data_IF_693848919687
#
_entry.id   IF_693848919687
#
_cell.length_a   1.000
_cell.length_b   1.000
_cell.length_c   1.000
_cell.angle_alpha   90.00
_cell.angle_beta   90.00
_cell.angle_gamma   90.00
#
_symmetry.space_group_name_H-M   'P 1'
#
loop_
_entity.id
_entity.type
_entity.pdbx_description
1 polymer ?
#
# COMPACT_ATOMS: atom_id res chain seq x y z
N UNK A 1 -86.47 -5.89 -1.03
CA UNK A 1 -87.14 -7.09 -1.04
C UNK A 1 -85.97 -7.61 -1.53
N UNK A 2 -85.56 -8.58 -0.71
CA UNK A 2 -84.58 -10.01 -1.14
C UNK A 2 -82.93 -9.29 -1.44
N UNK A 3 -81.88 -9.76 -0.69
CA UNK A 3 -80.50 -10.16 -0.95
C UNK A 3 -80.84 -11.12 -0.98
N UNK A 4 -79.80 -11.68 -1.81
CA UNK A 4 -79.47 -13.05 -2.03
C UNK A 4 -77.53 -12.89 -1.59
N UNK A 5 -77.38 -13.33 -0.58
CA UNK A 5 -75.50 -13.52 -0.56
C UNK A 5 -75.34 -15.33 -0.97
N UNK A 6 -74.23 -15.20 -1.79
CA UNK A 6 -73.98 -16.80 -2.31
C UNK A 6 -72.89 -16.78 -0.78
N UNK A 7 -72.67 -17.60 0.04
CA UNK A 7 -72.07 -17.89 0.68
C UNK A 7 -70.81 -19.36 -0.05
N UNK A 8 -69.90 -19.08 -0.65
CA UNK A 8 -68.57 -20.00 -0.83
C UNK A 8 -68.35 -20.51 0.34
N UNK A 9 -69.14 -21.37 0.62
CA UNK A 9 -68.64 -22.73 1.63
C UNK A 9 -66.90 -23.55 1.43
N UNK A 10 -66.21 -22.91 2.61
CA UNK A 10 -64.89 -23.43 2.40
C UNK A 10 -65.27 -24.80 3.02
N UNK A 11 -65.44 -25.93 2.52
CA UNK A 11 -65.86 -27.45 2.90
C UNK A 11 -64.17 -27.91 3.49
N UNK A 12 -64.77 -28.11 4.68
CA UNK A 12 -63.58 -28.69 6.13
C UNK A 12 -64.53 -30.41 6.68
N UNK A 13 -63.39 -31.20 5.62
CA UNK A 13 -63.48 -32.57 6.05
C UNK A 13 -63.70 -32.95 7.61
N UNK A 14 -64.19 -33.42 8.40
CA UNK A 14 -64.01 -34.01 10.01
C UNK A 14 -64.08 -35.21 10.11
N UNK A 15 -63.26 -36.03 10.75
CA UNK A 15 -63.34 -37.61 10.84
C UNK A 15 -63.28 -37.34 12.36
N UNK A 16 -64.94 -38.37 12.87
CA UNK A 16 -65.32 -38.69 14.13
C UNK A 16 -64.43 -39.93 14.64
N UNK A 17 -63.85 -40.43 15.67
CA UNK A 17 -63.56 -41.19 16.24
C UNK A 17 -64.31 -41.44 16.99
N UNK A 18 -64.38 -43.27 17.09
CA UNK A 18 -65.52 -43.28 18.59
C UNK A 18 -65.72 -42.97 19.91
N UNK A 19 -64.12 -42.26 20.13
CA UNK A 19 -64.56 -41.73 21.56
C UNK A 19 -64.79 -40.53 21.37
N UNK A 20 -65.23 -39.93 20.54
CA UNK A 20 -66.12 -38.82 20.59
C UNK A 20 -65.46 -37.70 20.29
N UNK A 21 -64.11 -37.44 19.99
CA UNK A 21 -63.23 -36.73 19.77
C UNK A 21 -63.17 -36.19 18.57
N UNK A 22 -63.50 -35.09 17.91
CA UNK A 22 -63.50 -34.62 16.30
C UNK A 22 -62.27 -34.24 15.45
N UNK A 23 -61.59 -34.76 14.85
CA UNK A 23 -60.16 -34.11 14.84
C UNK A 23 -60.32 -33.18 13.28
N UNK A 24 -60.04 -31.76 12.27
CA UNK A 24 -60.09 -31.32 11.40
C UNK A 24 -59.06 -31.86 10.46
N UNK A 25 -59.25 -32.62 9.88
CA UNK A 25 -57.89 -33.12 8.54
C UNK A 25 -57.73 -31.82 7.71
N UNK A 26 -56.22 -30.97 8.27
CA UNK A 26 -55.73 -30.14 7.00
C UNK A 26 -55.02 -31.03 5.94
N UNK A 27 -55.21 -30.54 4.44
CA UNK A 27 -54.79 -31.09 3.32
C UNK A 27 -53.16 -30.89 3.62
N UNK A 28 -52.87 -32.34 3.51
CA UNK A 28 -51.49 -33.09 3.53
C UNK A 28 -50.52 -32.00 2.83
N UNK A 29 -51.22 -31.53 1.28
CA UNK A 29 -50.65 -30.49 0.33
C UNK A 29 -50.66 -29.56 0.58
N UNK A 30 -50.77 -28.56 1.44
CA UNK A 30 -50.82 -27.28 2.10
C UNK A 30 -49.48 -27.78 2.88
N UNK A 31 -48.91 -28.45 3.78
CA UNK A 31 -47.63 -28.56 4.58
C UNK A 31 -46.91 -29.19 4.43
N UNK A 32 -47.13 -30.13 2.92
CA UNK A 32 -45.83 -30.30 2.33
C UNK A 32 -45.24 -29.27 1.04
N UNK A 33 -46.66 -28.36 0.85
CA UNK A 33 -45.59 -27.33 -0.51
C UNK A 33 -45.29 -26.12 1.04
N UNK A 34 -45.53 -25.95 1.66
CA UNK A 34 -44.75 -25.02 2.55
C UNK A 34 -43.31 -25.48 3.34
N UNK A 35 -43.03 -27.48 3.48
CA UNK A 35 -42.03 -27.82 4.09
C UNK A 35 -41.20 -27.66 2.13
N UNK A 36 -41.39 -27.93 1.40
CA UNK A 36 -40.54 -27.82 -0.13
C UNK A 36 -40.24 -26.60 -0.10
N UNK A 37 -41.27 -25.38 0.00
CA UNK A 37 -41.08 -23.66 0.04
C UNK A 37 -39.21 -23.75 0.84
N UNK A 38 -39.64 -24.01 2.32
CA UNK A 38 -38.65 -24.35 2.94
C UNK A 38 -37.59 -24.41 2.57
N UNK A 39 -37.99 -26.01 2.53
CA UNK A 39 -36.56 -26.88 1.71
C UNK A 39 -35.65 -26.37 0.64
N UNK A 40 -36.74 -25.86 -0.29
CA UNK A 40 -35.89 -24.78 -1.36
C UNK A 40 -35.41 -23.41 -0.72
N UNK A 41 -35.74 -22.61 -0.38
CA UNK A 41 -35.25 -21.92 0.53
C UNK A 41 -34.04 -21.88 1.63
N UNK A 42 -34.00 -22.72 2.49
CA UNK A 42 -32.72 -23.21 2.86
C UNK A 42 -31.49 -23.68 1.95
N UNK A 43 -32.21 -24.56 0.78
CA UNK A 43 -31.06 -24.91 -0.18
C UNK A 43 -30.01 -23.79 -1.13
N UNK A 44 -31.17 -22.56 -1.51
CA UNK A 44 -30.72 -21.26 -2.19
C UNK A 44 -30.07 -20.38 -0.83
N UNK A 45 -30.66 -19.82 -0.12
CA UNK A 45 -30.41 -18.85 1.15
C UNK A 45 -29.16 -19.75 1.88
N UNK A 46 -28.40 -20.87 2.25
CA UNK A 46 -27.25 -21.78 2.43
C UNK A 46 -26.18 -20.97 1.47
N UNK A 47 -26.02 -21.16 0.24
CA UNK A 47 -24.84 -21.15 -0.95
C UNK A 47 -25.01 -19.51 -0.91
N UNK A 48 -26.08 -18.99 -0.85
CA UNK A 48 -26.07 -17.20 -1.08
C UNK A 48 -25.50 -16.50 -0.24
N UNK A 49 -25.89 -16.72 1.31
CA UNK A 49 -25.47 -16.45 2.58
C UNK A 49 -23.40 -16.44 2.43
N UNK A 50 -23.32 -17.77 2.62
CA UNK A 50 -21.92 -17.80 2.32
C UNK A 50 -21.04 -17.13 1.33
N UNK A 51 -21.90 -17.03 -0.30
CA UNK A 51 -21.29 -15.91 -1.07
C UNK A 51 -21.48 -14.83 -0.55
N UNK A 52 -22.46 -13.98 -0.03
CA UNK A 52 -22.91 -12.63 0.58
C UNK A 52 -21.26 -12.78 1.80
N UNK A 53 -21.61 -13.06 2.92
CA UNK A 53 -20.64 -12.97 3.79
C UNK A 53 -18.87 -13.38 3.51
N UNK A 54 -18.67 -14.01 1.72
CA UNK A 54 -17.77 -13.87 1.83
C UNK A 54 -17.02 -12.38 0.70
N UNK A 55 -18.01 -11.98 0.35
CA UNK A 55 -18.11 -10.61 -0.18
C UNK A 55 -18.22 -9.52 0.51
N UNK A 56 -18.99 -9.98 1.43
CA UNK A 56 -18.86 -8.44 3.01
C UNK A 56 -17.10 -8.82 2.98
N UNK A 57 -16.89 -9.97 3.73
CA UNK A 57 -15.34 -9.90 3.57
C UNK A 57 -14.16 -9.23 3.13
N UNK A 58 -14.63 -9.37 1.75
CA UNK A 58 -13.84 -8.74 0.83
C UNK A 58 -13.76 -7.80 0.68
N UNK A 59 -15.03 -7.21 1.08
CA UNK A 59 -15.37 -5.61 0.71
C UNK A 59 -14.48 -5.07 2.01
N UNK A 60 -14.65 -5.67 3.06
CA UNK A 60 -13.99 -4.77 4.51
C UNK A 60 -12.71 -4.98 3.90
N UNK A 61 -12.01 -5.96 3.63
CA UNK A 61 -10.28 -5.82 3.12
C UNK A 61 -9.77 -4.99 1.91
N UNK A 62 -11.13 -5.23 1.00
CA UNK A 62 -10.60 -4.34 -0.49
C UNK A 62 -10.80 -2.30 0.45
N UNK A 63 -12.24 -2.15 1.18
CA UNK A 63 -11.63 -0.72 2.41
C UNK A 63 -10.92 -0.51 2.68
N UNK A 64 -10.08 -1.81 3.22
CA UNK A 64 -9.03 -1.33 4.38
C UNK A 64 -7.67 -1.92 3.48
N UNK A 65 -7.45 -1.35 2.05
CA UNK A 65 -6.65 -1.44 1.69
C UNK A 65 -7.34 -1.13 0.12
N UNK A 66 -7.87 0.60 -0.16
CA UNK A 66 -8.06 0.17 -1.79
C UNK A 66 -6.97 0.95 -2.56
N UNK A 67 -6.01 1.30 -2.61
CA UNK A 67 -4.65 1.04 -3.19
C UNK A 67 -4.51 -0.11 -4.44
N UNK A 68 -4.93 -1.53 -3.50
CA UNK A 68 -4.43 -2.92 -4.08
C UNK A 68 -5.35 -3.55 -4.79
N UNK A 69 -6.75 -2.72 -4.30
CA UNK A 69 -8.03 -2.94 -5.28
C UNK A 69 -7.96 -2.08 -6.93
N UNK A 70 -7.80 -0.58 -6.61
CA UNK A 70 -7.22 0.13 -7.54
C UNK A 70 -6.60 -0.51 -8.49
N UNK A 71 -5.18 -1.30 -7.95
CA UNK A 71 -3.92 -1.80 -8.64
C UNK A 71 -4.75 -2.72 -9.33
N UNK A 72 -4.87 -3.94 -8.72
CA UNK A 72 -6.08 -5.33 -8.82
C UNK A 72 -6.93 -4.53 -9.90
N UNK A 73 -7.96 -3.80 -10.03
CA UNK A 73 -9.22 -3.44 -11.04
C UNK A 73 -7.95 -2.64 -12.59
N UNK A 74 -7.09 -1.57 -12.27
CA UNK A 74 -6.08 -1.61 -13.23
C UNK A 74 -5.35 -2.42 -14.30
N UNK A 75 -4.78 -3.61 -13.18
CA UNK A 75 -4.02 -4.71 -13.86
C UNK A 75 -5.27 -5.66 -14.68
N UNK A 76 -6.28 -6.00 -14.08
CA UNK A 76 -7.76 -6.38 -15.03
C UNK A 76 -8.02 -5.60 -15.85
N UNK A 77 -8.55 -4.30 -15.81
CA UNK A 77 -8.50 -3.46 -16.89
C UNK A 77 -7.27 -3.87 -18.03
N UNK A 78 -6.06 -3.65 -17.65
CA UNK A 78 -4.99 -3.65 -19.12
C UNK A 78 -5.19 -5.58 -19.77
N UNK A 79 -5.09 -6.74 -18.71
CA UNK A 79 -5.42 -7.78 -19.29
C UNK A 79 -6.76 -7.79 -20.57
N UNK A 80 -7.93 -7.04 -19.85
CA UNK A 80 -8.59 -7.36 -20.67
C UNK A 80 -8.60 -6.05 -21.96
N UNK A 81 -8.17 -5.19 -21.52
CA UNK A 81 -7.84 -4.73 -23.18
C UNK A 81 -7.12 -5.19 -24.26
N UNK A 82 -5.39 -5.73 -23.49
CA UNK A 82 -4.90 -6.67 -24.77
C UNK A 82 -5.60 -8.19 -25.15
N UNK A 83 -6.24 -8.66 -24.01
CA UNK A 83 -7.32 -9.79 -24.98
C UNK A 83 -8.22 -9.49 -25.73
N UNK A 84 -9.05 -7.89 -25.41
CA UNK A 84 -9.99 -7.71 -26.69
C UNK A 84 -9.11 -7.45 -28.13
N UNK A 85 -8.00 -6.60 -28.01
CA UNK A 85 -7.23 -6.27 -28.79
C UNK A 85 -6.91 -7.53 -29.83
N UNK A 86 -6.62 -8.49 -29.17
CA UNK A 86 -6.06 -9.90 -29.58
C UNK A 86 -6.82 -10.59 -29.86
N UNK A 87 -8.46 -10.83 -29.75
CA UNK A 87 -9.70 -11.32 -29.80
C UNK A 87 -10.18 -11.11 -31.29
N UNK A 88 -10.47 -9.47 -31.59
CA UNK A 88 -10.52 -8.91 -32.84
C UNK A 88 -9.90 -9.45 -34.28
N UNK A 89 -10.23 -10.29 -35.10
CA UNK A 89 -9.80 -10.89 -35.96
C UNK A 89 -8.76 -10.61 -36.99
N UNK A 90 -9.29 -9.40 -37.46
CA UNK A 90 -8.13 -7.98 -38.71
C UNK A 90 -6.56 -7.92 -37.73
N UNK A 91 -6.72 -8.33 -36.76
CA UNK A 91 -5.02 -8.38 -36.06
C UNK A 91 -4.27 -9.27 -35.99
N UNK A 92 -5.35 -10.89 -35.74
CA UNK A 92 -4.54 -11.90 -35.28
C UNK A 92 -4.11 -12.95 -36.23
N UNK A 93 -4.37 -12.55 -37.44
CA UNK A 93 -3.96 -12.99 -38.93
C UNK A 93 -2.21 -13.32 -38.77
N UNK A 94 -1.76 -12.29 -38.31
CA UNK A 94 -0.27 -11.74 -38.02
C UNK A 94 0.49 -12.52 -36.68
N UNK A 95 -0.68 -12.44 -35.76
CA UNK A 95 0.24 -11.89 -34.07
C UNK A 95 -0.50 -12.89 -32.96
N UNK A 96 -1.15 -13.85 -33.70
CA UNK A 96 -1.75 -14.58 -32.61
C UNK A 96 -1.28 -15.56 -31.57
N UNK A 97 -0.24 -15.88 -32.21
CA UNK A 97 0.99 -16.68 -31.44
C UNK A 97 1.63 -16.23 -30.31
N UNK A 98 1.94 -14.54 -30.37
CA UNK A 98 2.60 -13.91 -29.58
C UNK A 98 1.56 -13.19 -28.41
N UNK A 99 0.16 -13.39 -28.50
CA UNK A 99 -0.69 -12.59 -27.31
C UNK A 99 0.33 -12.57 -25.82
N UNK A 100 0.38 -14.26 -25.79
CA UNK A 100 1.13 -14.40 -24.61
C UNK A 100 2.41 -13.69 -24.23
N UNK A 101 3.18 -12.32 -24.79
CA UNK A 101 4.22 -12.32 -24.61
C UNK A 101 3.57 -10.46 -24.30
N UNK A 102 2.30 -10.15 -24.65
CA UNK A 102 1.98 -9.12 -24.56
C UNK A 102 1.30 -9.16 -22.99
N UNK A 103 0.25 -10.09 -22.40
CA UNK A 103 0.44 -10.37 -21.22
C UNK A 103 1.19 -10.56 -20.41
N UNK A 104 2.12 -11.43 -20.29
CA UNK A 104 3.14 -11.66 -19.36
C UNK A 104 4.05 -10.12 -19.59
N UNK A 105 4.06 -9.32 -20.85
CA UNK A 105 4.81 -8.02 -20.04
C UNK A 105 3.57 -7.59 -19.43
N UNK A 106 2.28 -7.27 -19.29
CA UNK A 106 1.52 -6.75 -18.10
C UNK A 106 1.69 -7.01 -17.17
N UNK A 107 1.72 -8.07 -16.88
CA UNK A 107 1.78 -8.91 -15.19
C UNK A 107 2.83 -8.75 -14.73
N UNK A 108 4.08 -8.80 -15.52
CA UNK A 108 5.32 -8.63 -14.98
C UNK A 108 5.98 -6.89 -14.58
N UNK A 109 5.42 -6.11 -15.47
CA UNK A 109 5.66 -4.06 -15.26
C UNK A 109 4.47 -3.95 -15.15
N UNK A 110 3.32 -3.98 -14.48
CA UNK A 110 2.39 -3.20 -14.13
C UNK A 110 2.84 -3.43 -12.55
N UNK A 111 2.52 -1.82 -12.00
CA UNK A 111 2.81 -1.74 -10.47
C UNK A 111 1.74 -1.14 -10.05
N UNK A 112 1.58 -0.65 -8.62
CA UNK A 112 0.31 0.01 -8.09
C UNK A 112 0.80 1.44 -8.40
N UNK A 113 1.53 1.84 -8.40
CA UNK A 113 2.23 3.27 -8.88
C UNK A 113 2.94 3.29 -10.15
N UNK A 114 2.78 4.63 -10.73
CA UNK A 114 3.04 5.34 -12.58
C UNK A 114 4.12 5.10 -12.33
N UNK A 115 5.21 5.70 -11.05
CA UNK A 115 6.81 5.79 -11.25
C UNK A 115 7.35 4.74 -11.07
N UNK A 116 6.82 3.31 -10.48
CA UNK A 116 7.67 1.54 -10.63
C UNK A 116 6.88 1.12 -11.66
N UNK A 117 5.86 1.73 -12.71
CA UNK A 117 5.07 0.89 -13.51
C UNK A 117 6.51 1.67 -14.45
N UNK A 118 6.66 2.60 -14.65
CA UNK A 118 7.18 3.23 -15.92
C UNK A 118 9.18 2.79 -15.65
N UNK A 119 9.36 3.04 -14.89
CA UNK A 119 10.85 2.00 -14.18
C UNK A 119 10.90 0.60 -14.53
N UNK A 120 9.71 -0.11 -14.56
CA UNK A 120 9.94 -1.71 -14.89
C UNK A 120 9.37 -1.54 -16.67
N UNK A 121 8.68 -0.64 -17.18
CA UNK A 121 8.15 -0.17 -18.88
C UNK A 121 10.12 -0.65 -19.36
N UNK A 122 10.67 0.71 -18.52
CA UNK A 122 11.57 0.68 -18.94
C UNK A 122 13.27 0.00 -19.12
N UNK A 123 12.99 -0.45 -18.17
CA UNK A 123 13.75 -2.07 -17.73
C UNK A 123 13.45 -3.12 -18.73
N UNK A 124 12.16 -3.46 -18.55
CA UNK A 124 11.79 -4.35 -19.81
C UNK A 124 12.10 -4.23 -21.10
N UNK A 125 12.05 -2.78 -21.67
CA UNK A 125 12.43 -2.24 -22.74
C UNK A 125 13.46 -2.63 -22.83
N UNK A 126 14.62 -1.78 -22.51
CA UNK A 126 16.37 -1.93 -22.61
C UNK A 126 16.93 -3.13 -22.73
N UNK A 127 15.85 -3.97 -21.44
CA UNK A 127 16.70 -5.50 -21.26
C UNK A 127 16.28 -6.40 -22.53
N UNK A 128 14.83 -6.08 -23.89
CA UNK A 128 14.59 -6.38 -24.87
C UNK A 128 15.60 -5.87 -25.71
N UNK A 129 15.55 -4.62 -25.96
CA UNK A 129 16.84 -4.08 -26.72
C UNK A 129 17.84 -4.91 -27.14
N UNK A 130 18.69 -4.32 -25.49
CA UNK A 130 20.03 -4.72 -25.21
C UNK A 130 20.21 -6.53 -26.08
N UNK A 131 19.43 -7.38 -25.30
CA UNK A 131 19.05 -8.34 -25.95
C UNK A 131 18.86 -8.81 -27.47
N UNK A 132 18.43 -8.17 -28.03
CA UNK A 132 18.35 -7.84 -29.80
C UNK A 132 19.45 -7.46 -30.22
N UNK A 133 20.10 -5.99 -29.53
CA UNK A 133 21.13 -5.80 -30.54
C UNK A 133 22.26 -6.63 -30.15
N UNK A 134 22.46 -7.31 -28.97
CA UNK A 134 23.81 -8.70 -28.89
C UNK A 134 23.44 -9.36 -29.85
N UNK A 135 21.94 -10.04 -30.18
CA UNK A 135 21.76 -11.25 -31.24
C UNK A 135 22.31 -10.80 -32.50
N UNK A 136 22.25 -9.18 -33.11
CA UNK A 136 22.61 -8.93 -34.01
C UNK A 136 24.43 -8.82 -34.40
N UNK A 137 24.91 -8.29 -33.34
CA UNK A 137 25.83 -7.70 -32.91
C UNK A 137 26.81 -9.53 -33.55
N UNK A 138 26.76 -10.61 -32.82
CA UNK A 138 26.66 -11.65 -32.84
C UNK A 138 26.27 -11.92 -34.53
N UNK A 139 25.42 -11.80 -34.95
CA UNK A 139 25.06 -12.34 -36.16
C UNK A 139 26.01 -11.34 -37.49
N UNK A 140 25.94 -10.09 -37.40
CA UNK A 140 27.30 -9.51 -38.19
C UNK A 140 28.62 -9.48 -37.82
N UNK A 141 29.52 -9.91 -36.84
CA UNK A 141 30.57 -10.76 -36.50
C UNK A 141 30.54 -12.15 -37.11
N UNK A 142 29.63 -13.19 -37.27
CA UNK A 142 29.24 -14.30 -38.20
C UNK A 142 29.78 -14.14 -39.37
N UNK A 143 29.06 -13.13 -39.88
CA UNK A 143 28.53 -12.72 -40.97
C UNK A 143 30.08 -12.23 -41.98
N UNK A 144 31.05 -11.83 -41.21
CA UNK A 144 32.71 -10.88 -41.85
C UNK A 144 33.36 -11.72 -41.47
N UNK A 145 33.35 -13.09 -40.96
CA UNK A 145 34.33 -13.55 -40.35
C UNK A 145 34.69 -15.35 -41.35
N UNK A 146 34.15 -15.25 -42.65
CA UNK A 146 34.07 -15.85 -44.04
C UNK A 146 33.21 -17.27 -43.43
N UNK A 147 32.94 -18.32 -44.56
CA UNK A 147 32.07 -19.22 -44.22
C UNK A 147 32.81 -20.93 -43.50
N UNK A 148 33.54 -20.28 -43.46
CA UNK A 148 34.41 -21.45 -42.54
C UNK A 148 34.56 -21.27 -40.72
N UNK A 149 34.37 -19.90 -40.65
CA UNK A 149 34.10 -19.57 -38.98
C UNK A 149 33.01 -18.81 -38.44
N UNK A 150 31.53 -18.35 -39.58
CA UNK A 150 30.57 -18.46 -39.10
C UNK A 150 29.74 -19.34 -38.09
N UNK A 151 29.76 -20.98 -38.39
CA UNK A 151 29.25 -22.16 -37.78
C UNK A 151 29.40 -22.39 -36.58
N UNK A 152 31.11 -21.63 -36.23
CA UNK A 152 32.07 -21.93 -34.84
C UNK A 152 31.92 -20.36 -34.21
N UNK A 153 31.32 -19.41 -34.53
CA UNK A 153 31.20 -18.43 -33.93
C UNK A 153 29.81 -18.21 -33.31
N UNK A 154 28.90 -18.84 -34.27
CA UNK A 154 27.30 -18.70 -34.04
C UNK A 154 27.32 -20.28 -32.74
N UNK A 155 27.95 -21.31 -33.16
CA UNK A 155 27.97 -22.27 -32.08
C UNK A 155 28.52 -21.93 -30.77
N UNK A 156 29.69 -21.06 -30.51
CA UNK A 156 30.25 -20.88 -29.59
C UNK A 156 28.86 -19.71 -28.59
N UNK A 157 28.60 -18.76 -29.23
CA UNK A 157 27.71 -17.91 -28.66
C UNK A 157 26.95 -18.57 -28.96
N UNK A 158 25.44 -18.97 -29.19
CA UNK A 158 24.81 -20.57 -28.43
C UNK A 158 25.14 -21.20 -27.97
N UNK A 159 26.53 -21.58 -27.71
CA UNK A 159 27.32 -22.71 -26.51
C UNK A 159 26.66 -21.67 -25.06
N UNK A 160 27.64 -20.94 -25.21
CA UNK A 160 28.18 -19.70 -24.00
C UNK A 160 25.81 -19.42 -23.92
N UNK A 161 25.44 -18.61 -24.39
CA UNK A 161 24.32 -18.51 -23.97
C UNK A 161 23.28 -19.49 -23.57
N UNK A 162 23.31 -20.64 -24.50
CA UNK A 162 22.61 -22.43 -23.92
C UNK A 162 23.30 -22.17 -22.68
N UNK A 163 24.54 -22.02 -22.11
CA UNK A 163 24.84 -22.72 -21.07
C UNK A 163 24.77 -21.62 -19.86
N UNK A 164 24.62 -19.89 -20.04
CA UNK A 164 24.23 -18.98 -19.25
C UNK A 164 22.74 -19.75 -19.21
N UNK A 165 21.94 -19.89 -20.19
CA UNK A 165 20.50 -20.46 -20.18
C UNK A 165 19.73 -22.20 -19.91
N UNK A 166 21.14 -22.72 -19.46
CA UNK A 166 21.13 -23.62 -18.78
C UNK A 166 20.67 -23.89 -17.37
N UNK A 167 21.51 -22.49 -16.98
CA UNK A 167 20.84 -22.09 -15.37
C UNK A 167 19.56 -21.36 -15.25
N UNK A 168 19.49 -21.04 -16.38
CA UNK A 168 18.04 -20.67 -16.55
C UNK A 168 17.39 -20.50 -17.79
N UNK A 169 16.23 -21.31 -18.04
CA UNK A 169 15.55 -21.83 -19.28
C UNK A 169 15.01 -21.85 -20.59
N UNK A 170 15.34 -21.98 -21.88
CA UNK A 170 14.76 -22.00 -22.99
C UNK A 170 14.86 -21.55 -24.41
N UNK A 171 15.28 -22.46 -25.81
CA UNK A 171 15.61 -22.33 -27.12
C UNK A 171 15.23 -21.80 -28.04
N UNK A 172 16.22 -21.57 -29.03
CA UNK A 172 16.12 -21.87 -30.52
C UNK A 172 16.10 -20.84 -31.27
N UNK A 173 17.22 -20.87 -32.37
CA UNK A 173 18.17 -19.83 -33.05
C UNK A 173 18.17 -19.48 -34.93
N UNK A 174 16.87 -20.43 -35.36
CA UNK A 174 16.77 -19.99 -36.85
C UNK A 174 15.88 -19.22 -37.58
N UNK A 175 14.67 -19.21 -36.43
CA UNK A 175 13.04 -18.17 -36.49
C UNK A 175 13.73 -17.01 -35.94
N UNK A 176 14.96 -16.67 -35.18
CA UNK A 176 15.25 -15.87 -33.93
C UNK A 176 14.35 -14.38 -34.67
N UNK A 177 14.95 -13.98 -35.64
CA UNK A 177 14.99 -12.75 -36.58
C UNK A 177 13.47 -12.25 -36.57
N UNK A 178 12.50 -12.89 -37.20
CA UNK A 178 11.27 -12.97 -37.48
C UNK A 178 10.14 -12.92 -36.69
N UNK A 179 11.15 -13.92 -35.53
CA UNK A 179 10.18 -14.07 -34.05
C UNK A 179 10.53 -12.80 -33.35
N UNK A 180 11.46 -12.37 -33.23
CA UNK A 180 11.96 -11.11 -32.03
C UNK A 180 11.73 -9.55 -33.11
N UNK A 181 11.12 -9.52 -33.85
CA UNK A 181 10.29 -8.34 -34.37
C UNK A 181 9.12 -8.11 -34.30
N UNK A 182 8.54 -9.62 -33.99
CA UNK A 182 7.06 -9.52 -33.60
C UNK A 182 7.11 -9.35 -32.13
N UNK A 183 7.79 -10.47 -31.72
CA UNK A 183 7.67 -9.97 -29.84
C UNK A 183 8.44 -8.81 -29.83
N UNK A 184 8.71 -7.91 -30.18
CA UNK A 184 9.27 -6.68 -30.01
C UNK A 184 8.00 -5.51 -30.09
N UNK A 185 7.14 -6.23 -31.01
CA UNK A 185 5.73 -4.99 -31.31
C UNK A 185 4.46 -5.24 -30.56
N UNK A 186 4.78 -6.50 -29.49
CA UNK A 186 3.70 -7.21 -29.03
C UNK A 186 4.15 -6.76 -27.74
N UNK A 187 5.72 -7.02 -27.06
CA UNK A 187 5.98 -5.76 -25.98
C UNK A 187 5.82 -4.81 -25.70
N UNK A 188 5.94 -4.02 -27.11
CA UNK A 188 5.90 -2.46 -27.16
C UNK A 188 4.11 -2.03 -27.02
N UNK A 189 3.63 -2.93 -27.55
CA UNK A 189 2.11 -2.67 -27.30
C UNK A 189 1.25 -3.44 -25.75
N UNK A 190 2.33 -3.68 -25.16
CA UNK A 190 1.95 -4.32 -23.82
C UNK A 190 1.86 -3.06 -22.93
N UNK A 191 3.58 -2.79 -23.14
CA UNK A 191 4.30 -1.28 -22.39
C UNK A 191 3.34 -0.17 -22.52
N UNK A 192 2.84 0.23 -24.04
CA UNK A 192 1.90 1.11 -23.84
C UNK A 192 0.80 1.35 -23.34
N UNK A 193 0.15 -0.06 -23.36
CA UNK A 193 -1.06 -0.16 -22.95
C UNK A 193 -1.06 0.13 -21.34
N UNK A 194 0.03 -0.74 -20.64
CA UNK A 194 0.54 -0.45 -19.06
C UNK A 194 0.65 1.35 -18.80
N UNK A 195 1.47 2.37 -19.91
CA UNK A 195 1.66 3.18 -19.52
C UNK A 195 0.09 3.99 -19.52
N UNK A 196 -0.40 3.77 -20.59
CA UNK A 196 -1.69 4.82 -20.89
C UNK A 196 -2.71 4.44 -19.75
N UNK A 197 -2.90 3.31 -19.24
CA UNK A 197 -4.33 2.56 -18.05
C UNK A 197 -3.22 3.29 -16.83
N UNK A 198 -1.79 3.09 -16.82
CA UNK A 198 -1.42 3.97 -15.00
C UNK A 198 -1.75 5.38 -15.20
N UNK A 199 -1.29 5.94 -16.23
CA UNK A 199 -1.75 7.43 -16.12
C UNK A 199 -3.06 7.81 -16.20
N UNK A 200 -4.36 7.18 -16.96
CA UNK A 200 -5.69 8.09 -17.53
C UNK A 200 -6.49 7.33 -15.81
N UNK A 201 -6.32 5.87 -15.75
CA UNK A 201 -7.50 5.22 -14.48
C UNK A 201 -6.56 5.85 -12.72
N UNK A 202 -7.33 6.00 -12.28
CA UNK A 202 -7.16 6.54 -11.04
C UNK A 202 -5.67 6.81 -10.96
N UNK A 203 -4.54 7.78 -11.54
CA UNK A 203 -3.35 7.38 -10.81
C UNK A 203 -2.41 7.67 -9.71
N UNK A 204 -1.66 6.72 -9.35
CA UNK A 204 -1.27 6.74 -8.27
C UNK A 204 0.35 7.12 -8.13
N UNK A 205 0.77 7.94 -7.76
CA UNK A 205 1.85 9.05 -7.43
C UNK A 205 2.52 8.29 -6.22
N UNK A 206 3.89 7.57 -6.66
CA UNK A 206 5.13 6.98 -5.42
C UNK A 206 5.55 9.08 -4.88
N UNK A 207 5.17 10.13 -5.30
CA UNK A 207 6.13 11.47 -5.28
C UNK A 207 5.03 11.71 -3.88
N UNK A 208 3.38 11.60 -4.44
CA UNK A 208 2.69 12.49 -3.42
C UNK A 208 2.14 11.49 -2.24
N UNK A 209 2.45 9.91 -2.16
CA UNK A 209 2.98 8.87 -1.08
C UNK A 209 3.98 9.32 -0.22
N UNK A 210 4.70 9.53 -1.15
CA UNK A 210 6.42 9.78 -0.03
C UNK A 210 6.04 11.26 0.64
N UNK A 211 5.43 12.17 -0.07
CA UNK A 211 5.42 13.24 0.94
C UNK A 211 4.15 13.41 1.82
N UNK A 212 2.73 12.47 1.56
CA UNK A 212 1.89 12.14 2.99
C UNK A 212 2.95 11.97 3.87
N UNK A 213 3.48 10.68 3.72
CA UNK A 213 4.52 9.60 4.56
C UNK A 213 5.23 10.60 5.03
N UNK A 214 6.06 11.70 4.46
CA UNK A 214 6.70 12.38 5.34
C UNK A 214 5.89 13.47 6.49
N UNK A 215 5.02 13.82 6.32
CA UNK A 215 3.95 14.87 6.86
C UNK A 215 3.40 13.95 8.17
N UNK A 216 2.67 13.02 7.81
CA UNK A 216 2.68 11.97 8.91
C UNK A 216 3.56 11.39 10.09
N UNK A 217 4.74 11.57 9.16
CA UNK A 217 5.95 11.36 10.18
C UNK A 217 6.03 12.69 10.88
N UNK A 218 6.57 13.46 10.65
CA UNK A 218 6.33 14.59 11.38
C UNK A 218 5.50 15.01 12.63
N UNK A 219 3.98 14.88 12.17
CA UNK A 219 3.11 14.67 13.00
C UNK A 219 3.22 13.34 14.12
N UNK A 220 3.52 11.94 13.96
CA UNK A 220 3.20 11.08 14.75
C UNK A 220 5.01 11.43 15.78
N UNK A 221 5.77 11.79 15.50
CA UNK A 221 7.25 12.75 15.88
C UNK A 221 6.68 13.44 17.25
N UNK A 222 5.72 14.53 16.78
CA UNK A 222 5.53 16.02 18.02
C UNK A 222 4.81 14.81 18.92
N UNK A 223 3.78 13.95 18.55
CA UNK A 223 2.49 13.38 19.57
C UNK A 223 2.98 12.38 20.27
N UNK A 224 4.57 11.75 19.55
CA UNK A 224 5.19 10.89 20.69
C UNK A 224 6.28 11.34 21.44
N UNK A 225 6.88 12.83 20.87
CA UNK A 225 7.76 13.74 21.47
C UNK A 225 6.93 13.86 23.09
N UNK A 226 5.88 14.78 23.14
CA UNK A 226 4.86 15.53 23.66
C UNK A 226 4.20 14.05 25.03
N UNK A 227 3.79 13.04 23.78
CA UNK A 227 3.42 12.18 24.56
C UNK A 227 4.35 11.28 25.91
N UNK A 228 5.68 10.96 25.38
CA UNK A 228 6.38 10.53 26.11
C UNK A 228 7.18 11.32 27.17
N UNK A 229 7.14 12.94 27.21
CA UNK A 229 7.50 13.59 28.16
C UNK A 229 6.38 13.51 29.31
N UNK A 230 5.19 14.00 28.78
CA UNK A 230 4.10 14.02 29.36
C UNK A 230 3.41 12.44 30.37
N UNK A 231 3.98 11.07 30.11
CA UNK A 231 4.17 10.30 30.56
C UNK A 231 4.53 10.09 31.82
N UNK A 232 6.33 10.66 31.73
CA UNK A 232 7.51 10.71 32.38
C UNK A 232 7.33 11.29 33.36
N UNK A 233 6.64 12.59 33.78
CA UNK A 233 6.10 13.25 34.59
C UNK A 233 4.81 13.17 35.34
N UNK A 234 3.91 12.71 34.61
CA UNK A 234 2.77 12.29 35.10
C UNK A 234 2.45 12.12 36.52
N UNK A 235 1.45 12.66 37.44
CA UNK A 235 1.27 12.21 38.76
C UNK A 235 0.00 11.15 39.04
N UNK A 236 0.70 9.82 39.39
CA UNK A 236 0.09 8.68 39.63
C UNK A 236 -1.42 8.74 39.64
N UNK A 237 -2.13 9.99 40.07
CA UNK A 237 -3.57 10.54 40.67
C UNK A 237 -4.33 10.80 39.18
N UNK A 238 -3.66 11.38 38.03
CA UNK A 238 -4.92 10.82 36.56
C UNK A 238 -4.73 9.80 35.62
N UNK A 239 -6.13 9.13 36.11
CA UNK A 239 -6.23 8.58 35.34
C UNK A 239 -7.35 9.14 34.16
N UNK A 240 -7.27 9.48 33.18
CA UNK A 240 -7.71 9.94 31.86
C UNK A 240 -8.11 8.96 31.18
N UNK A 241 -9.54 8.63 31.24
CA UNK A 241 -10.30 7.40 30.24
C UNK A 241 -10.35 7.43 28.41
N UNK A 242 -10.09 6.38 27.98
CA UNK A 242 -11.05 6.15 26.61
C UNK A 242 -11.17 7.24 25.85
N UNK A 243 -9.60 7.22 24.94
CA UNK A 243 -9.25 6.76 23.53
C UNK A 243 -8.39 6.29 23.45
N UNK A 244 -7.79 5.42 21.92
CA UNK A 244 -6.79 4.63 21.84
C UNK A 244 -5.83 4.66 22.84
N UNK A 245 -4.87 3.31 22.79
CA UNK A 245 -4.24 2.82 23.47
C UNK A 245 -2.76 4.12 23.93
N UNK A 246 -2.55 4.71 24.87
CA UNK A 246 -1.80 6.15 25.05
C UNK A 246 -0.66 5.42 24.61
N UNK A 247 0.18 3.81 25.11
CA UNK A 247 1.08 3.73 24.54
C UNK A 247 1.59 3.56 22.33
N UNK A 248 0.08 3.33 21.96
CA UNK A 248 0.38 3.39 20.67
C UNK A 248 0.73 4.69 19.99
N UNK A 249 0.09 5.69 20.71
CA UNK A 249 0.57 7.29 20.68
C UNK A 249 1.67 7.46 21.02
N UNK A 250 2.52 7.17 21.64
CA UNK A 250 3.45 7.05 21.92
C UNK A 250 5.12 6.37 21.68
N UNK A 251 4.95 5.28 21.14
CA UNK A 251 5.57 5.09 19.97
C UNK A 251 5.49 5.12 19.10
N UNK A 252 4.73 5.93 18.23
CA UNK A 252 4.50 6.60 16.99
C UNK A 252 5.46 6.88 16.20
N UNK A 253 6.82 7.18 16.99
CA UNK A 253 8.10 7.49 16.15
C UNK A 253 8.81 5.98 15.84
N UNK A 254 8.38 4.91 16.20
CA UNK A 254 8.56 3.48 15.73
C UNK A 254 8.50 3.28 14.24
N UNK A 255 7.67 4.26 13.95
CA UNK A 255 7.21 3.67 12.38
C UNK A 255 8.05 5.11 11.34
N UNK A 256 8.95 5.98 12.04
CA UNK A 256 9.75 7.13 11.90
C UNK A 256 11.03 6.33 11.55
N UNK A 257 11.40 5.58 12.60
CA UNK A 257 12.60 4.79 12.70
C UNK A 257 13.02 3.76 11.56
N UNK A 258 11.53 3.19 11.12
CA UNK A 258 11.71 1.94 10.15
C UNK A 258 11.27 2.53 8.81
N UNK A 259 10.46 3.67 8.40
CA UNK A 259 10.29 4.68 7.26
C UNK A 259 11.85 4.20 6.07
N UNK A 260 12.43 4.51 5.85
CA UNK A 260 14.01 4.55 5.53
C UNK A 260 13.77 3.74 4.22
N UNK A 261 13.81 2.66 4.08
CA UNK A 261 13.63 1.85 3.02
C UNK A 261 12.41 2.35 1.85
N UNK A 262 11.07 2.61 2.79
CA UNK A 262 9.46 2.62 2.42
C UNK A 262 10.21 4.31 1.53
N UNK A 263 11.16 5.39 2.32
CA UNK A 263 11.55 6.55 1.66
C UNK A 263 12.33 6.55 -0.02
N UNK A 264 13.54 5.76 0.59
CA UNK A 264 14.09 5.38 -0.55
C UNK A 264 13.63 4.84 -1.91
N UNK A 265 12.70 3.98 -1.52
CA UNK A 265 12.27 3.15 -2.63
C UNK A 265 10.64 4.15 -3.78
N UNK A 266 9.92 5.05 -2.60
CA UNK A 266 9.26 6.06 -3.41
C UNK A 266 9.73 7.05 -4.00
N UNK A 267 11.07 7.46 -3.31
CA UNK A 267 12.03 8.99 -3.92
C UNK A 267 12.48 7.97 -5.20
N UNK A 268 12.91 6.85 -5.08
CA UNK A 268 13.55 6.04 -6.46
C UNK A 268 12.23 6.18 -7.54
N UNK A 269 10.89 5.56 -7.09
CA UNK A 269 9.91 5.80 -8.19
C UNK A 269 9.42 7.13 -8.55
N UNK A 270 9.47 7.80 -8.06
CA UNK A 270 9.06 9.35 -7.76
C UNK A 270 9.66 10.46 -9.02
N UNK A 271 10.98 9.60 -9.31
CA UNK A 271 12.11 10.26 -10.40
C UNK A 271 11.36 10.11 -11.40
N UNK A 272 11.12 8.50 -11.75
CA UNK A 272 10.04 8.63 -13.42
C UNK A 272 8.82 8.59 -13.52
N UNK A 273 8.15 9.72 -12.59
CA UNK A 273 6.87 10.08 -12.68
C UNK A 273 7.21 11.63 -13.60
N UNK A 274 5.65 11.34 -14.78
CA UNK A 274 5.90 13.00 -15.37
C UNK A 274 5.21 13.68 -14.69
N UNK A 275 5.47 15.07 -14.90
CA UNK A 275 4.91 16.24 -14.57
C UNK A 275 3.39 15.76 -13.86
N UNK A 276 3.01 16.02 -12.34
CA UNK A 276 1.89 16.12 -11.82
C UNK A 276 1.95 16.97 -10.45
N UNK A 277 0.58 17.02 -9.76
CA UNK A 277 0.20 17.80 -8.77
C UNK A 277 1.08 19.01 -8.76
N UNK A 278 1.39 19.55 -7.77
CA UNK A 278 1.75 21.48 -7.16
C UNK A 278 3.75 20.99 -7.19
N UNK A 279 4.08 19.88 -7.39
CA UNK A 279 5.56 19.89 -7.61
C UNK A 279 5.93 20.17 -9.10
N UNK A 280 4.84 19.76 -10.09
CA UNK A 280 5.07 19.92 -11.84
C UNK A 280 6.09 19.45 -12.14
N UNK A 281 7.03 20.14 -12.66
CA UNK A 281 8.90 19.12 -13.35
C UNK A 281 9.92 19.15 -12.16
N UNK A 282 9.86 20.28 -11.08
CA UNK A 282 10.70 20.38 -10.45
C UNK A 282 10.85 19.55 -8.75
N UNK A 283 10.51 18.38 -8.76
CA UNK A 283 10.40 18.07 -7.29
C UNK A 283 12.03 17.72 -6.71
N UNK A 284 11.89 17.96 -4.98
CA UNK A 284 13.21 18.26 -4.76
C UNK A 284 12.91 16.50 -3.91
N UNK A 285 12.96 15.57 -4.28
CA UNK A 285 13.24 14.11 -3.58
C UNK A 285 14.24 13.84 -2.88
N UNK A 286 15.34 14.35 -3.28
CA UNK A 286 17.05 14.10 -2.52
C UNK A 286 16.48 15.32 -0.91
N UNK A 287 15.69 16.17 -0.95
CA UNK A 287 15.53 16.97 -0.29
C UNK A 287 14.51 16.27 1.10
N UNK A 288 13.57 15.48 0.56
CA UNK A 288 12.76 14.57 1.50
C UNK A 288 13.46 13.88 2.09
N UNK A 289 14.43 13.03 1.48
CA UNK A 289 15.38 11.67 2.21
C UNK A 289 16.52 12.40 2.93
N UNK A 290 16.70 14.21 2.71
CA UNK A 290 17.52 14.55 3.82
C UNK A 290 16.21 14.78 5.39
N UNK A 291 15.22 15.23 4.77
CA UNK A 291 14.05 15.38 5.91
C UNK A 291 13.99 14.16 6.67
N UNK A 292 13.86 13.23 6.14
CA UNK A 292 13.72 11.78 6.41
C UNK A 292 15.05 11.57 7.58
N UNK A 293 15.87 11.91 7.12
CA UNK A 293 17.04 11.31 8.10
C UNK A 293 17.30 12.24 9.45
N UNK A 294 16.85 13.49 9.10
CA UNK A 294 16.76 13.95 10.42
C UNK A 294 15.42 14.16 11.26
N UNK A 295 14.57 13.70 10.50
CA UNK A 295 13.40 12.91 11.50
C UNK A 295 13.91 11.75 12.41
N UNK A 296 14.59 10.81 11.47
CA UNK A 296 15.10 9.75 12.18
C UNK A 296 15.72 10.30 13.23
N UNK A 297 17.27 10.43 13.06
CA UNK A 297 17.90 11.13 14.40
C UNK A 297 17.19 11.82 15.96
N UNK A 298 15.92 12.83 15.41
CA UNK A 298 15.00 12.88 16.67
C UNK A 298 14.19 11.81 17.43
N UNK A 299 13.85 11.02 16.20
CA UNK A 299 13.10 9.90 16.44
C UNK A 299 14.16 8.62 17.43
N UNK A 300 15.14 8.99 17.36
CA UNK A 300 16.27 8.24 18.24
C UNK A 300 16.28 8.70 19.42
N UNK A 301 16.65 10.63 19.34
CA UNK A 301 16.03 10.89 20.78
C UNK A 301 14.86 10.46 21.90
N UNK A 302 13.82 10.67 20.95
CA UNK A 302 12.96 10.24 21.63
C UNK A 302 12.27 8.68 22.10
N UNK A 303 13.52 7.40 20.91
CA UNK A 303 13.48 6.58 21.67
C UNK A 303 14.29 6.46 23.25
N UNK A 304 15.44 6.92 23.06
CA UNK A 304 15.98 7.15 24.29
C UNK A 304 15.39 7.69 25.50
N UNK A 305 14.65 8.49 24.88
CA UNK A 305 13.63 9.32 26.40
C UNK A 305 12.44 8.75 26.72
N UNK A 306 12.12 7.69 25.68
CA UNK A 306 11.20 6.39 25.88
C UNK A 306 11.58 5.17 26.92
N UNK A 307 12.71 4.98 26.46
CA UNK A 307 13.57 4.12 27.60
C UNK A 307 13.56 4.31 28.68
N UNK A 308 13.79 5.74 28.94
CA UNK A 308 13.89 6.42 30.18
C UNK A 308 12.78 5.82 30.75
N UNK A 309 11.39 6.04 30.10
CA UNK A 309 10.17 6.47 30.74
C UNK A 309 9.60 4.93 31.50
N UNK A 310 9.93 3.60 30.81
CA UNK A 310 9.92 1.98 30.78
C UNK A 310 10.88 1.78 31.95
N UNK A 311 12.09 3.01 32.47
CA UNK A 311 12.64 2.56 33.46
C UNK A 311 12.45 2.08 34.40
N UNK A 312 12.79 0.98 34.88
CA UNK A 312 12.60 0.72 36.55
C UNK A 312 13.65 1.57 37.49
N UNK A 313 14.71 2.21 37.23
CA UNK A 313 15.09 3.24 37.99
C UNK A 313 14.63 4.36 37.76
N UNK A 314 14.40 4.88 38.67
CA UNK A 314 13.14 6.80 38.11
C UNK A 314 14.10 7.98 38.79
N UNK A 315 14.34 8.63 38.19
CA UNK A 315 14.82 9.68 39.10
C UNK A 315 13.60 10.02 39.99
N UNK A 316 14.72 10.17 41.85
CA UNK A 316 14.01 11.20 42.67
C UNK A 316 12.96 12.08 42.32
N UNK A 317 11.82 11.72 43.00
CA UNK A 317 10.40 12.55 42.59
C UNK A 317 11.15 14.31 43.25
N UNK A 318 11.51 14.78 43.91
CA UNK A 318 11.63 15.95 44.01
C UNK A 318 13.03 16.73 42.96
N UNK A 319 13.86 15.61 41.94
CA UNK A 319 14.27 16.15 40.54
C UNK A 319 12.90 16.12 39.62
N UNK A 320 12.19 15.26 39.80
CA UNK A 320 11.12 15.13 38.62
C UNK A 320 10.52 16.65 38.54
N UNK A 321 10.07 17.27 39.61
CA UNK A 321 8.86 17.73 40.16
C UNK A 321 9.84 19.48 39.35
N UNK A 322 11.38 19.40 39.87
CA UNK A 322 12.12 20.55 39.77
C UNK A 322 11.76 20.74 38.27
N UNK A 323 12.17 19.72 37.30
CA UNK A 323 12.46 19.64 36.03
C UNK A 323 11.29 19.48 34.91
N UNK A 324 10.20 19.41 35.23
CA UNK A 324 8.64 18.94 35.07
C UNK A 324 8.63 20.41 34.47
N UNK A 325 8.42 21.42 34.89
CA UNK A 325 7.76 22.19 34.16
C UNK A 325 8.69 22.64 32.76
N UNK A 326 9.84 22.91 33.30
CA UNK A 326 11.16 23.23 31.40
C UNK A 326 11.06 22.07 31.02
N UNK A 327 10.82 20.40 31.17
CA UNK A 327 10.80 19.80 30.62
C UNK A 327 9.61 19.53 29.32
N UNK A 328 8.26 20.44 29.96
CA UNK A 328 6.85 19.99 29.19
C UNK A 328 6.77 20.73 28.59
N UNK A 329 7.51 22.37 28.68
CA UNK A 329 7.59 23.38 28.25
C UNK A 329 8.34 23.61 27.03
N UNK A 330 9.45 23.00 26.95
CA UNK A 330 10.49 22.05 25.61
C UNK A 330 9.96 21.45 24.86
N UNK A 331 9.21 20.26 25.56
CA UNK A 331 8.89 19.22 24.81
C UNK A 331 7.61 19.71 23.82
N UNK A 332 6.76 20.60 24.23
CA UNK A 332 5.06 20.95 23.42
C UNK A 332 5.68 21.93 22.43
N UNK A 333 6.60 23.24 22.83
CA UNK A 333 7.40 24.30 21.98
C UNK A 333 8.24 23.41 20.93
N UNK A 334 8.83 22.20 21.07
CA UNK A 334 9.38 21.17 20.09
C UNK A 334 8.49 20.67 19.42
N UNK A 335 7.28 20.20 19.91
CA UNK A 335 6.22 19.46 18.93
C UNK A 335 5.74 20.30 18.35
N UNK A 336 5.63 21.54 18.70
CA UNK A 336 4.44 22.62 17.56
C UNK A 336 5.40 22.98 16.61
N UNK A 337 6.52 22.70 16.66
CA UNK A 337 7.52 23.09 15.26
C UNK A 337 7.54 21.82 14.37
N UNK A 338 7.41 21.06 15.09
CA UNK A 338 7.10 19.93 13.78
C UNK A 338 5.95 19.48 13.34
N UNK A 339 4.82 20.19 14.12
CA UNK A 339 3.36 20.30 13.72
C UNK A 339 3.85 21.51 12.33
N UNK A 340 3.94 22.09 12.85
CA UNK A 340 4.27 23.66 12.00
C UNK A 340 4.96 23.38 10.70
N UNK A 341 6.16 22.81 10.69
CA UNK A 341 6.29 22.04 9.89
C UNK A 341 6.11 20.72 8.96
N UNK A 342 4.58 20.15 9.85
CA UNK A 342 4.06 19.40 8.94
C UNK A 342 2.83 20.18 8.13
N UNK A 343 2.55 21.40 8.75
CA UNK A 343 1.16 21.82 8.19
C UNK A 343 2.36 23.14 6.97
N UNK A 344 3.10 23.13 7.00
CA UNK A 344 3.51 23.65 5.88
C UNK A 344 4.38 23.23 4.51
N UNK A 345 4.60 21.92 5.23
CA UNK A 345 5.03 20.67 3.91
C UNK A 345 3.62 20.11 3.50
N UNK A 346 2.72 19.45 4.05
CA UNK A 346 1.31 19.31 3.76
C UNK A 346 0.03 20.77 2.66
N UNK A 347 0.70 21.58 3.15
CA UNK A 347 -0.14 22.93 2.56
C UNK A 347 0.84 23.28 1.37
N UNK A 348 2.43 23.21 0.97
CA UNK A 348 3.51 23.53 0.50
C UNK A 348 3.57 25.04 0.67
N UNK A 349 3.59 25.68 1.83
CA UNK A 349 3.65 27.06 2.13
C UNK A 349 4.67 27.30 3.00
N UNK A 350 5.35 28.68 2.89
CA UNK A 350 6.12 29.28 3.20
C UNK A 350 5.72 29.63 4.65
N UNK A 351 5.94 28.85 5.69
CA UNK A 351 5.59 29.38 7.14
C UNK A 351 6.19 31.00 7.78
N UNK A 352 5.12 31.69 8.47
CA UNK A 352 5.19 32.66 9.08
C UNK A 352 5.60 32.48 10.27
N UNK A 353 5.51 31.82 10.91
CA UNK A 353 5.47 31.32 12.72
C UNK A 353 7.10 30.65 12.79
N UNK A 354 7.59 29.85 12.00
CA UNK A 354 8.71 28.62 12.45
C UNK A 354 9.45 29.51 12.99
N UNK A 355 10.33 30.82 12.58
CA UNK A 355 11.36 31.49 13.29
C UNK A 355 10.67 31.58 14.52
N UNK A 356 9.64 32.44 14.78
CA UNK A 356 9.03 32.61 16.58
C UNK A 356 9.21 30.94 17.33
N UNK A 357 8.82 30.46 16.68
CA UNK A 357 8.69 28.84 17.11
C UNK A 357 10.28 28.75 17.71
N UNK A 358 10.68 28.42 16.47
CA UNK A 358 12.13 28.37 16.96
C UNK A 358 13.10 28.76 18.32
N UNK A 359 12.88 30.41 18.13
CA UNK A 359 13.21 30.80 19.17
C UNK A 359 12.43 30.84 20.46
N UNK A 360 11.55 30.65 20.83
CA UNK A 360 10.63 30.00 21.80
C UNK A 360 11.48 28.65 22.19
N UNK A 361 11.72 27.77 21.63
CA UNK A 361 12.58 26.46 21.44
C UNK A 361 13.72 26.86 22.45
N UNK A 362 14.35 27.92 21.93
CA UNK A 362 15.91 28.18 22.28
C UNK A 362 15.86 28.64 23.59
N UNK A 363 14.62 29.38 24.04
CA UNK A 363 14.34 30.34 25.67
C UNK A 363 14.34 28.95 26.50
N UNK A 364 13.12 28.04 25.73
CA UNK A 364 13.26 26.75 26.90
C UNK A 364 14.45 26.40 27.01
N UNK A 365 15.04 25.88 25.89
CA UNK A 365 16.23 25.36 25.91
C UNK A 365 17.33 25.86 27.19
N UNK A 366 17.19 27.25 27.09
CA UNK A 366 18.19 27.73 28.25
C UNK A 366 17.49 27.74 29.66
N UNK A 367 15.92 27.81 29.60
CA UNK A 367 15.48 27.90 30.97
C UNK A 367 16.08 26.55 31.85
N UNK A 368 15.89 24.87 30.98
CA UNK A 368 15.78 23.99 30.92
C UNK A 368 17.41 23.92 31.51
N UNK A 369 18.38 24.25 30.83
CA UNK A 369 20.19 24.41 31.17
C UNK A 369 20.12 25.32 32.48
N UNK A 370 19.46 26.22 33.07
CA UNK A 370 19.54 27.18 33.56
C UNK A 370 19.01 26.63 35.19
N UNK A 371 18.03 25.54 34.77
CA UNK A 371 17.40 24.65 35.96
C UNK A 371 18.43 23.29 35.99
N UNK A 372 19.14 23.39 35.29
CA UNK A 372 19.93 22.00 35.35
C UNK A 372 21.28 22.32 36.20
N UNK A 373 21.76 23.52 36.27
CA UNK A 373 23.02 24.17 36.99
C UNK A 373 22.14 24.49 38.15
N UNK A 374 20.67 24.87 38.55
CA UNK A 374 20.43 24.73 39.77
C UNK A 374 20.62 23.53 41.02
N UNK A 375 20.83 22.43 40.27
CA UNK A 375 20.82 21.26 40.95
C UNK A 375 22.46 21.17 42.22
N UNK A 376 22.33 21.11 43.26
CA UNK A 376 23.29 21.21 43.83
C UNK A 376 24.36 19.60 43.23
N UNK A 377 25.39 20.04 42.95
CA UNK A 377 26.44 18.81 42.39
C UNK A 377 26.68 17.56 44.08
N UNK A 378 26.09 18.07 44.89
CA UNK A 378 26.73 17.28 46.44
C UNK A 378 25.75 15.86 46.11
N UNK A 379 27.06 14.75 45.99
CA UNK A 379 26.02 13.51 46.02
C UNK A 379 25.42 13.29 47.57
N UNK A 380 24.36 13.02 47.41
CA UNK A 380 23.19 12.47 48.34
C UNK A 380 23.61 10.69 48.93
N UNK A 381 24.39 11.38 50.33
CA UNK A 381 24.81 10.18 51.14
C UNK A 381 23.46 9.21 51.38
N UNK A 382 23.53 7.99 51.06
CA UNK A 382 22.51 6.76 51.17
C UNK A 382 22.37 6.85 52.26
N UNK A 383 21.03 7.18 53.40
CA UNK A 383 20.31 6.97 53.88
C UNK A 383 19.77 5.59 53.87
#
# INVERSE_FOLDING_TARGET
>A
MAKEKEVSGKLEWRVNEPDGTSRVLVPESELGHKAWLLWLKGLFYRPISKIWRFLDKSWNLGVAEPQKVIHGAKVGLALLIVSIFYYNQNLYDGVGGYATWAIMTVVVVFESNVGATLSKCINRATGTFLAGSLALGVQWIACKSGETFKPIIIGISVFILAWLQFLAIENQVDKLFAFASQRFSTIAVGISLCIIISMLFCPIWAGSELHNLIVRNLEKLADSLEGSVAEYFKDDKTVLGNEEDPSIRIEGYKCVLNSKATEDVMANFARWEPAHGLFNFRHPWKQYLMIGASMRNCAYCIEALNSCVNSEIQAPDYLKKHFSNACMILSSNSSEVLRELAYTMKTMTKSSKIDFLVEEINLAVLELQDSLKSVPNSPIEPT
#
